data_IF_903484420677
#
_entry.id   IF_903484420677
#
_cell.length_a   1.000
_cell.length_b   1.000
_cell.length_c   1.000
_cell.angle_alpha   90.00
_cell.angle_beta   90.00
_cell.angle_gamma   90.00
#
_symmetry.space_group_name_H-M   'P 1'
#
loop_
_entity.id
_entity.type
_entity.pdbx_description
1 polymer ?
#
# COMPACT_ATOMS: atom_id res chain seq x y z
N UNK A 1 8.61 0.78 -25.90
CA UNK A 1 7.71 -0.59 -25.99
C UNK A 1 8.50 -1.47 -27.58
N UNK A 2 8.85 -2.39 -27.54
CA UNK A 2 9.53 -3.26 -29.09
C UNK A 2 9.11 -4.50 -29.92
N UNK A 3 8.86 -4.46 -30.29
CA UNK A 3 8.56 -6.06 -30.97
C UNK A 3 9.70 -6.57 -32.03
N UNK A 4 10.00 -7.91 -31.93
CA UNK A 4 11.02 -8.56 -32.38
C UNK A 4 10.17 -9.20 -33.83
N UNK A 5 10.29 -8.26 -34.53
CA UNK A 5 9.69 -8.89 -35.94
C UNK A 5 9.92 -10.44 -36.16
N UNK A 6 11.33 -11.00 -36.27
CA UNK A 6 11.68 -12.32 -36.42
C UNK A 6 10.98 -13.16 -35.51
N UNK A 7 10.54 -12.98 -34.12
CA UNK A 7 9.97 -14.26 -33.60
C UNK A 7 8.37 -13.96 -33.65
N UNK A 8 8.14 -12.81 -34.15
CA UNK A 8 6.84 -12.19 -34.25
C UNK A 8 5.78 -13.13 -35.33
N UNK A 9 4.78 -13.86 -34.95
CA UNK A 9 3.87 -14.43 -35.61
C UNK A 9 3.04 -14.27 -36.35
N UNK A 10 2.05 -12.46 -35.99
CA UNK A 10 1.14 -12.04 -36.37
C UNK A 10 0.16 -12.48 -35.87
N UNK A 11 -0.04 -13.09 -35.00
CA UNK A 11 -1.22 -13.50 -34.01
C UNK A 11 -2.20 -12.68 -33.84
N UNK A 12 -2.02 -11.02 -33.60
CA UNK A 12 -2.73 -9.99 -33.61
C UNK A 12 -3.44 -10.51 -31.99
N UNK A 13 -3.02 -11.16 -30.72
CA UNK A 13 -3.47 -11.02 -29.74
C UNK A 13 -3.21 -9.50 -28.95
N UNK A 14 -1.75 -9.02 -29.11
CA UNK A 14 -1.24 -7.64 -28.35
C UNK A 14 -2.15 -6.59 -28.68
N UNK A 15 -2.42 -6.49 -30.31
CA UNK A 15 -3.29 -5.63 -30.68
C UNK A 15 -4.35 -5.72 -30.24
N UNK A 16 -5.28 -6.65 -30.26
CA UNK A 16 -6.88 -6.86 -29.55
C UNK A 16 -6.61 -6.55 -27.72
N UNK A 17 -6.18 -6.78 -27.21
CA UNK A 17 -5.44 -6.21 -25.78
C UNK A 17 -5.42 -5.06 -25.58
N UNK A 18 -5.10 -4.52 -26.24
CA UNK A 18 -4.38 -3.06 -26.30
C UNK A 18 -5.31 -1.92 -26.50
N UNK A 19 -5.44 -1.67 -24.47
CA UNK A 19 -6.33 -0.91 -24.31
C UNK A 19 -6.56 0.86 -25.26
N UNK A 20 -5.18 1.21 -25.65
CA UNK A 20 -4.48 2.62 -25.84
C UNK A 20 -5.05 2.48 -27.60
N UNK A 21 -4.91 1.46 -28.37
CA UNK A 21 -4.83 0.98 -29.41
C UNK A 21 -3.89 1.31 -30.24
N UNK A 22 -2.43 1.44 -29.63
CA UNK A 22 -1.11 1.45 -30.12
C UNK A 22 -0.54 0.89 -30.65
N UNK A 23 -1.06 -0.21 -31.18
CA UNK A 23 -0.52 -1.33 -31.75
C UNK A 23 -0.90 -2.01 -33.16
N UNK A 24 -0.44 -2.10 -34.23
CA UNK A 24 -1.45 -1.59 -36.03
C UNK A 24 -0.29 -2.77 -36.32
N UNK A 25 -0.78 -3.70 -37.06
CA UNK A 25 -0.16 -4.60 -38.21
C UNK A 25 0.28 -3.93 -38.86
N UNK A 26 1.92 -4.12 -39.39
CA UNK A 26 2.47 -3.87 -41.01
C UNK A 26 3.14 -5.08 -41.22
N UNK A 27 2.85 -5.69 -42.68
CA UNK A 27 3.37 -7.20 -43.08
C UNK A 27 3.50 -8.06 -42.43
N UNK A 28 1.58 -8.17 -41.91
CA UNK A 28 1.51 -9.63 -40.75
C UNK A 28 1.88 -9.76 -39.54
N UNK A 29 2.83 -8.25 -39.31
CA UNK A 29 3.84 -8.53 -37.61
C UNK A 29 3.11 -7.05 -37.17
N UNK A 30 3.00 -7.09 -36.03
CA UNK A 30 2.85 -6.38 -34.49
C UNK A 30 4.16 -4.84 -34.97
N UNK A 31 3.59 -3.70 -34.84
CA UNK A 31 4.15 -2.50 -34.77
C UNK A 31 3.60 -1.55 -33.88
N UNK A 32 4.48 -1.79 -32.65
CA UNK A 32 3.95 -0.53 -31.52
C UNK A 32 4.37 0.45 -32.14
N UNK A 33 3.68 2.20 -31.75
CA UNK A 33 3.68 3.29 -32.64
C UNK A 33 4.30 3.97 -31.11
N UNK A 34 4.05 3.79 -30.01
CA UNK A 34 4.66 3.91 -28.63
C UNK A 34 4.39 5.97 -28.58
N UNK A 35 2.66 6.64 -29.32
CA UNK A 35 2.73 7.47 -29.35
C UNK A 35 1.74 7.35 -28.39
N UNK A 36 0.72 6.78 -27.58
CA UNK A 36 0.10 6.58 -26.76
C UNK A 36 -0.26 5.42 -25.77
N UNK A 37 0.85 5.01 -25.77
CA UNK A 37 1.35 3.40 -25.30
C UNK A 37 1.44 3.87 -23.63
N UNK A 38 1.13 3.61 -22.44
CA UNK A 38 0.63 3.54 -21.16
C UNK A 38 1.72 2.55 -20.47
N UNK A 39 2.73 2.21 -21.11
CA UNK A 39 3.73 1.15 -21.07
C UNK A 39 3.56 0.19 -19.96
N UNK A 40 1.70 -0.60 -20.03
CA UNK A 40 1.31 -1.70 -18.78
C UNK A 40 1.72 -3.16 -18.91
N UNK A 41 2.45 -3.36 -19.81
CA UNK A 41 3.03 -4.35 -20.31
C UNK A 41 2.23 -5.87 -21.09
N UNK A 42 0.69 -5.27 -21.13
CA UNK A 42 -0.09 -6.51 -21.73
C UNK A 42 0.17 -6.82 -22.92
N UNK A 43 1.10 -6.56 -23.66
CA UNK A 43 1.61 -6.98 -24.78
C UNK A 43 2.80 -7.82 -24.55
N UNK A 44 3.20 -7.24 -23.84
CA UNK A 44 4.26 -8.51 -23.08
C UNK A 44 3.75 -10.00 -22.62
N UNK A 45 2.78 -9.78 -21.78
CA UNK A 45 2.37 -10.71 -21.25
C UNK A 45 1.56 -11.95 -22.03
N UNK A 46 0.73 -11.15 -22.88
CA UNK A 46 -0.11 -12.53 -23.75
C UNK A 46 0.81 -12.65 -25.14
N UNK A 47 1.88 -12.39 -25.00
CA UNK A 47 2.85 -12.83 -26.18
C UNK A 47 3.11 -14.43 -26.27
N UNK A 48 2.52 -15.10 -27.23
CA UNK A 48 2.88 -17.05 -27.07
C UNK A 48 4.39 -16.76 -27.54
N UNK A 49 5.07 -16.21 -27.71
CA UNK A 49 6.44 -16.02 -28.98
C UNK A 49 7.00 -15.54 -28.00
N UNK A 50 7.08 -14.65 -27.09
CA UNK A 50 7.86 -13.73 -26.20
C UNK A 50 8.51 -12.81 -27.68
N UNK A 51 8.08 -12.33 -28.06
CA UNK A 51 8.05 -11.22 -29.65
C UNK A 51 8.16 -9.83 -29.02
N UNK A 52 7.61 -9.27 -27.69
CA UNK A 52 7.40 -8.08 -27.05
C UNK A 52 7.73 -8.17 -26.17
N UNK A 53 9.01 -6.53 -25.76
CA UNK A 53 9.41 -6.38 -24.66
C UNK A 53 9.45 -4.63 -24.32
N UNK A 54 10.64 -4.20 -22.98
CA UNK A 54 10.17 -3.06 -22.64
C UNK A 54 11.49 -2.89 -23.12
N UNK A 55 12.26 -1.27 -24.00
CA UNK A 55 13.17 -0.91 -24.17
C UNK A 55 13.66 -0.01 -23.11
N UNK A 56 12.88 0.43 -22.54
CA UNK A 56 13.10 1.46 -21.23
C UNK A 56 14.04 0.38 -20.40
N UNK A 57 15.36 0.10 -20.09
CA UNK A 57 15.47 -0.67 -19.11
C UNK A 57 16.13 0.35 -17.85
N UNK A 58 15.76 1.66 -18.05
CA UNK A 58 16.05 2.37 -16.22
C UNK A 58 14.56 2.55 -15.60
N UNK A 59 13.92 1.94 -16.22
CA UNK A 59 12.39 1.65 -15.25
C UNK A 59 12.00 0.72 -15.32
N UNK A 60 11.92 -0.63 -16.62
CA UNK A 60 11.75 -1.50 -16.50
C UNK A 60 12.63 -2.82 -16.77
N UNK A 61 12.40 -3.69 -15.65
CA UNK A 61 13.29 -4.64 -15.98
C UNK A 61 12.27 -6.15 -17.11
N UNK A 62 13.04 -6.63 -17.84
CA UNK A 62 12.38 -7.87 -18.25
C UNK A 62 12.82 -9.03 -17.37
N UNK A 63 13.68 -9.19 -16.74
CA UNK A 63 14.46 -10.12 -15.97
C UNK A 63 12.95 -10.43 -14.97
N UNK A 64 12.03 -9.20 -14.22
CA UNK A 64 11.05 -9.58 -13.36
C UNK A 64 9.83 -10.49 -14.76
N UNK A 65 9.85 -10.64 -15.77
CA UNK A 65 8.97 -11.20 -16.55
C UNK A 65 8.29 -12.73 -16.49
N UNK A 66 7.73 -13.38 -15.38
CA UNK A 66 8.17 -14.83 -15.08
C UNK A 66 7.29 -15.31 -15.90
N UNK A 67 7.59 -16.82 -16.46
CA UNK A 67 6.52 -17.68 -17.54
C UNK A 67 5.52 -17.91 -16.46
N UNK A 68 4.19 -18.11 -16.65
CA UNK A 68 3.25 -18.46 -16.32
C UNK A 68 3.63 -20.14 -15.82
N UNK A 69 3.32 -20.70 -14.79
CA UNK A 69 3.22 -21.86 -14.39
C UNK A 69 1.77 -21.81 -13.04
N UNK A 70 0.91 -22.62 -13.56
CA UNK A 70 0.02 -23.34 -13.05
C UNK A 70 0.16 -23.40 -11.26
N UNK A 71 1.19 -24.15 -11.08
CA UNK A 71 0.87 -24.53 -9.41
C UNK A 71 1.65 -23.39 -9.03
N UNK A 72 2.21 -22.43 -9.48
CA UNK A 72 2.74 -21.23 -8.77
C UNK A 72 1.88 -20.05 -8.46
N UNK A 73 1.23 -20.16 -9.72
CA UNK A 73 0.17 -18.51 -9.87
C UNK A 73 -1.36 -18.96 -9.57
N UNK A 74 -1.51 -19.96 -9.34
CA UNK A 74 -2.87 -20.02 -8.86
C UNK A 74 -3.13 -20.64 -7.25
N UNK A 75 -4.10 -19.92 -6.49
CA UNK A 75 -4.43 -20.23 -5.08
C UNK A 75 -5.80 -20.77 -4.85
N UNK A 76 -5.96 -21.37 -3.74
CA UNK A 76 -7.51 -21.77 -3.88
C UNK A 76 -8.16 -20.99 -2.99
N UNK A 77 -9.49 -20.72 -4.06
CA UNK A 77 -10.86 -19.62 -3.17
C UNK A 77 -10.52 -19.46 -1.85
N UNK A 78 -11.28 -21.18 -1.57
CA UNK A 78 -11.82 -21.00 -0.06
C UNK A 78 -10.52 -20.63 1.20
N UNK A 79 -9.16 -20.83 0.49
CA UNK A 79 -8.23 -20.59 1.62
C UNK A 79 -7.64 -19.22 1.53
N UNK A 80 -8.23 -18.47 0.19
CA UNK A 80 -7.37 -17.47 0.34
C UNK A 80 -8.98 -16.54 0.98
N UNK A 81 -10.35 -17.05 0.68
CA UNK A 81 -10.99 -16.18 1.22
C UNK A 81 -11.16 -16.47 3.14
N UNK A 82 -10.61 -17.37 3.69
CA UNK A 82 -10.06 -17.93 4.94
C UNK A 82 -9.23 -16.94 5.60
N UNK A 83 -8.23 -16.89 4.61
CA UNK A 83 -6.73 -16.07 4.97
C UNK A 83 -7.67 -14.61 4.97
N UNK A 84 -8.14 -14.14 4.13
CA UNK A 84 -8.61 -12.38 4.16
C UNK A 84 -9.59 -12.17 5.40
N UNK A 85 -10.43 -13.72 5.87
CA UNK A 85 -11.65 -13.60 7.24
C UNK A 85 -10.66 -13.28 8.18
N UNK A 86 -9.28 -13.78 8.58
CA UNK A 86 -9.05 -14.41 9.52
C UNK A 86 -7.87 -13.09 10.26
N UNK A 87 -7.60 -12.65 9.12
CA UNK A 87 -6.49 -10.76 9.28
C UNK A 87 -7.25 -10.14 10.11
N UNK A 88 -6.16 -9.56 10.96
CA UNK A 88 -6.44 -8.62 12.11
C UNK A 88 -5.87 -7.28 12.31
N UNK A 89 -6.35 -6.39 12.73
CA UNK A 89 -5.51 -5.28 12.93
C UNK A 89 -5.57 -5.51 14.75
N UNK A 90 -3.26 -5.73 14.70
CA UNK A 90 -2.28 -6.21 15.68
C UNK A 90 -2.30 -4.68 15.97
N UNK A 91 -2.47 -4.79 17.45
CA UNK A 91 -2.02 -3.56 18.44
C UNK A 91 -1.27 -4.61 19.46
N UNK A 92 -0.30 -5.87 19.45
CA UNK A 92 0.29 -5.95 20.51
C UNK A 92 1.48 -6.54 19.89
N UNK A 93 2.74 -5.86 19.46
CA UNK A 93 3.85 -6.20 18.98
C UNK A 93 5.23 -7.08 19.80
N UNK A 94 5.96 -8.22 19.29
CA UNK A 94 7.06 -8.18 20.29
C UNK A 94 8.05 -6.95 20.22
N UNK A 95 9.57 -6.88 20.32
CA UNK A 95 10.21 -6.51 20.20
C UNK A 95 11.41 -6.46 18.70
N UNK A 96 11.10 -8.04 18.59
CA UNK A 96 11.83 -8.47 17.31
C UNK A 96 12.01 -7.05 16.11
N UNK A 97 13.33 -7.05 15.96
CA UNK A 97 12.93 -6.72 14.72
C UNK A 97 12.79 -7.18 13.03
N UNK A 98 12.10 -6.51 12.03
CA UNK A 98 11.48 -7.45 10.78
C UNK A 98 12.74 -7.42 9.92
N UNK A 99 13.34 -8.63 9.20
CA UNK A 99 14.08 -8.75 8.17
C UNK A 99 14.05 -7.98 7.12
N UNK A 100 14.88 -7.16 6.50
CA UNK A 100 15.01 -6.56 5.34
C UNK A 100 14.30 -7.20 4.19
N UNK A 101 14.37 -8.51 3.69
CA UNK A 101 14.09 -8.50 3.11
C UNK A 101 12.40 -9.28 3.00
N UNK A 102 11.40 -9.41 4.05
CA UNK A 102 10.57 -8.99 4.41
C UNK A 102 9.69 -8.20 4.16
N UNK A 103 10.33 -6.67 4.62
CA UNK A 103 9.82 -5.27 4.23
C UNK A 103 9.96 -4.90 2.46
N UNK A 104 10.60 -5.59 1.70
CA UNK A 104 11.41 -5.58 0.44
C UNK A 104 9.87 -6.74 -0.37
N UNK A 105 9.49 -7.46 0.29
CA UNK A 105 8.05 -8.22 -0.10
C UNK A 105 7.26 -7.86 0.36
N UNK A 106 7.22 -6.82 0.92
CA UNK A 106 5.62 -5.86 1.60
C UNK A 106 5.64 -4.61 0.53
N UNK A 107 7.01 -3.98 0.20
CA UNK A 107 6.75 -3.36 -0.85
C UNK A 107 6.50 -3.50 -2.33
N UNK A 108 7.31 -4.43 -3.17
CA UNK A 108 6.99 -5.65 -4.21
C UNK A 108 5.37 -5.88 -4.17
N UNK A 109 4.85 -6.45 -3.05
CA UNK A 109 3.47 -6.61 -3.22
C UNK A 109 2.17 -4.77 -3.73
N UNK A 110 3.03 -4.10 -2.82
CA UNK A 110 2.15 -2.65 -3.26
C UNK A 110 2.67 -2.20 -4.69
N UNK A 111 4.15 -2.66 -4.79
CA UNK A 111 4.00 -2.08 -5.87
C UNK A 111 3.69 -2.59 -7.42
N UNK A 112 3.40 -4.25 -7.28
CA UNK A 112 2.53 -5.11 -8.33
C UNK A 112 1.18 -4.49 -7.84
N UNK A 113 0.95 -3.40 -8.16
CA UNK A 113 -0.41 -2.60 -7.75
C UNK A 113 -1.10 -2.03 -8.86
N UNK A 114 -1.87 -2.17 -9.75
CA UNK A 114 -2.84 -1.54 -10.84
C UNK A 114 -2.79 0.00 -10.09
N UNK A 115 -2.77 0.26 -10.95
CA UNK A 115 -2.87 2.20 -11.27
C UNK A 115 -3.77 2.74 -12.48
N UNK A 116 -4.07 3.70 -11.87
CA UNK A 116 -4.91 4.73 -13.29
C UNK A 116 -3.74 4.67 -14.00
N UNK A 117 -4.54 4.09 -15.05
CA UNK A 117 -3.51 4.75 -16.52
C UNK A 117 -2.20 4.59 -16.33
N UNK A 118 -1.60 3.09 -15.73
CA UNK A 118 -0.53 2.53 -15.35
C UNK A 118 0.56 3.85 -15.01
N UNK A 119 -0.19 5.05 -14.18
CA UNK A 119 0.88 5.88 -13.71
C UNK A 119 1.98 5.21 -12.50
N UNK A 120 1.52 4.18 -11.91
CA UNK A 120 2.85 3.56 -10.99
C UNK A 120 3.65 4.70 -9.72
N UNK A 121 2.35 5.87 -9.69
CA UNK A 121 2.72 6.45 -8.58
C UNK A 121 3.24 6.34 -7.00
N UNK A 122 3.04 5.50 -6.91
CA UNK A 122 2.76 4.57 -5.31
C UNK A 122 4.09 5.31 -5.08
N UNK A 123 4.32 5.90 -3.76
CA UNK A 123 5.46 5.56 -2.97
C UNK A 123 5.66 5.32 -1.42
N UNK A 124 7.04 4.84 -0.99
CA UNK A 124 6.84 4.57 0.19
C UNK A 124 7.36 4.80 1.09
N UNK A 125 7.34 5.69 2.19
CA UNK A 125 8.62 5.67 2.89
C UNK A 125 8.57 4.91 4.29
N UNK A 126 9.46 3.96 4.58
CA UNK A 126 10.28 2.95 5.66
C UNK A 126 10.67 3.68 6.98
N UNK A 127 9.86 3.48 7.96
CA UNK A 127 10.58 4.26 9.01
C UNK A 127 10.63 2.98 10.09
N UNK A 128 12.09 3.29 10.61
CA UNK A 128 12.78 2.34 11.73
C UNK A 128 13.53 2.92 12.86
N UNK A 129 14.36 3.95 12.72
CA UNK A 129 15.01 4.73 13.63
C UNK A 129 14.35 5.54 14.13
N UNK A 130 13.52 6.38 13.62
CA UNK A 130 13.29 7.72 14.08
C UNK A 130 11.74 8.03 14.44
N UNK A 131 11.06 6.87 14.60
CA UNK A 131 9.41 6.12 15.38
C UNK A 131 9.83 6.88 16.32
N UNK A 132 10.02 6.88 17.41
CA UNK A 132 10.03 8.18 18.72
C UNK A 132 10.06 9.32 18.13
N UNK A 133 10.56 10.09 17.63
CA UNK A 133 10.55 11.31 17.13
C UNK A 133 9.34 11.60 16.54
N UNK A 134 8.75 10.73 15.17
CA UNK A 134 7.53 10.79 14.29
C UNK A 134 7.04 10.87 15.43
N UNK A 135 6.58 10.24 16.43
CA UNK A 135 5.65 10.39 17.95
C UNK A 135 5.67 11.18 18.17
N UNK A 136 6.51 12.12 19.07
CA UNK A 136 6.50 13.09 19.88
C UNK A 136 5.67 14.08 18.62
N UNK A 137 5.90 14.78 17.60
CA UNK A 137 5.34 15.53 16.67
C UNK A 137 3.71 15.15 16.42
N UNK A 138 3.67 13.43 16.06
CA UNK A 138 1.93 13.46 15.66
C UNK A 138 1.43 13.51 16.69
N UNK A 139 1.82 13.40 18.46
CA UNK A 139 0.81 13.31 19.43
C UNK A 139 1.12 14.84 19.92
N UNK A 140 2.06 15.69 19.77
CA UNK A 140 1.75 16.81 19.83
C UNK A 140 1.24 17.67 19.13
N UNK A 141 0.79 17.06 18.22
CA UNK A 141 -0.17 17.95 16.65
C UNK A 141 -1.55 17.44 17.11
N UNK A 142 -1.78 15.79 17.82
CA UNK A 142 -3.25 15.66 18.01
C UNK A 142 -3.42 16.16 19.51
N UNK A 143 -2.51 16.54 20.68
CA UNK A 143 -3.11 17.91 21.41
C UNK A 143 -3.47 18.84 21.07
N UNK A 144 -2.78 19.57 19.93
CA UNK A 144 -3.68 20.65 19.88
C UNK A 144 -4.63 20.19 19.36
N UNK A 145 -4.63 19.51 18.49
CA UNK A 145 -6.56 19.63 17.98
C UNK A 145 -7.42 19.42 18.83
N UNK A 146 -6.73 18.42 20.11
CA UNK A 146 -7.78 18.00 20.79
C UNK A 146 -7.96 19.31 21.77
N UNK A 147 -6.83 20.49 22.04
CA UNK A 147 -7.23 21.53 22.76
C UNK A 147 -8.48 22.59 22.36
N UNK A 148 -8.56 22.44 20.88
CA UNK A 148 -9.40 22.94 19.96
C UNK A 148 -10.82 22.45 19.85
N UNK A 149 -10.57 21.04 19.96
CA UNK A 149 -12.06 20.80 20.01
C UNK A 149 -12.45 20.34 21.57
N UNK A 150 -11.64 20.82 22.46
CA UNK A 150 -12.29 20.81 24.02
C UNK A 150 -12.93 22.19 24.06
N UNK A 151 -12.28 22.96 23.47
CA UNK A 151 -12.61 24.34 23.53
C UNK A 151 -13.72 25.11 22.85
N UNK A 152 -14.03 24.24 21.45
CA UNK A 152 -15.17 24.86 20.84
C UNK A 152 -16.20 24.01 21.46
N UNK A 153 -17.44 24.32 21.87
CA UNK A 153 -18.89 24.19 21.72
C UNK A 153 -19.33 24.05 21.11
N UNK A 154 -19.05 24.13 20.14
CA UNK A 154 -20.31 23.36 18.30
C UNK A 154 -19.36 22.00 18.44
N UNK A 155 -18.87 21.41 19.01
CA UNK A 155 -17.91 19.93 18.59
C UNK A 155 -18.81 18.99 19.05
N UNK A 156 -18.66 17.97 17.72
CA UNK A 156 -19.95 16.93 18.22
C UNK A 156 -19.62 15.79 19.14
N UNK A 157 -20.64 15.92 20.13
CA UNK A 157 -20.04 15.06 21.41
C UNK A 157 -19.45 13.61 21.57
N UNK A 158 -19.64 13.12 19.86
CA UNK A 158 -19.29 11.44 19.62
C UNK A 158 -17.68 11.96 19.34
N UNK A 159 -17.17 13.32 19.27
CA UNK A 159 -15.26 13.23 18.67
C UNK A 159 -15.06 13.86 19.84
N UNK A 160 -15.48 14.57 21.18
CA UNK A 160 -14.93 14.87 22.49
C UNK A 160 -14.00 13.06 23.57
N UNK A 161 -14.53 12.02 22.66
CA UNK A 161 -13.72 11.00 23.36
C UNK A 161 -12.51 10.51 22.55
N UNK A 162 -12.22 11.37 21.42
CA UNK A 162 -11.33 11.35 20.70
C UNK A 162 -10.08 12.29 21.10
N UNK A 163 -10.36 13.29 21.18
CA UNK A 163 -10.10 14.47 22.09
C UNK A 163 -9.54 14.37 23.33
N UNK A 164 -10.38 13.78 24.17
CA UNK A 164 -9.81 13.27 25.59
C UNK A 164 -8.50 12.03 25.63
N UNK A 165 -8.99 11.39 24.58
CA UNK A 165 -7.95 10.07 24.46
C UNK A 165 -6.45 10.67 23.70
N UNK A 166 -6.53 11.50 22.88
CA UNK A 166 -5.11 12.43 22.17
C UNK A 166 -4.52 13.22 23.66
N UNK A 167 -5.22 13.82 24.25
CA UNK A 167 -4.58 14.76 25.16
C UNK A 167 -4.11 13.10 26.57
N UNK A 168 -4.63 12.44 27.11
CA UNK A 168 -4.16 11.31 27.59
C UNK A 168 -2.99 10.55 26.94
N UNK A 169 -3.11 10.59 25.37
CA UNK A 169 -1.67 9.70 24.57
C UNK A 169 -0.82 10.69 24.99
N UNK A 170 -0.99 11.64 24.31
CA UNK A 170 0.32 12.95 24.83
C UNK A 170 0.52 13.03 26.42
N UNK A 171 -0.27 13.59 27.18
CA UNK A 171 0.09 13.70 28.55
C UNK A 171 1.24 12.27 29.12
N UNK A 172 1.01 11.35 28.50
CA UNK A 172 1.67 9.94 28.37
C UNK A 172 2.82 9.84 28.34
N UNK A 173 2.81 10.21 27.09
CA UNK A 173 4.27 10.47 26.07
C UNK A 173 5.21 11.28 27.18
N UNK A 174 4.62 12.87 27.50
CA UNK A 174 5.14 13.93 28.16
C UNK A 174 5.99 13.23 29.62
N UNK A 175 5.19 12.01 30.09
CA UNK A 175 5.67 11.56 31.54
C UNK A 175 6.46 10.23 31.59
N UNK A 176 6.04 9.86 30.30
CA UNK A 176 7.65 8.73 30.00
C UNK A 176 7.28 7.99 28.79
N UNK A 177 8.52 8.80 27.42
CA UNK A 177 8.30 8.34 26.26
C UNK A 177 8.60 7.19 26.04
N UNK A 178 9.19 6.07 27.13
CA UNK A 178 9.47 4.84 26.92
C UNK A 178 8.38 4.12 27.47
N UNK A 179 7.24 4.62 27.95
CA UNK A 179 5.88 4.05 28.42
C UNK A 179 4.97 3.83 27.40
N UNK A 180 3.54 3.78 27.75
CA UNK A 180 2.84 3.05 26.67
C UNK A 180 2.59 3.64 25.91
N UNK A 181 2.28 3.49 24.61
CA UNK A 181 2.35 3.69 23.06
C UNK A 181 1.30 3.36 22.56
N UNK A 182 0.15 4.14 22.78
CA UNK A 182 -1.33 4.03 21.88
C UNK A 182 -1.61 4.54 20.23
N UNK A 183 -0.26 4.71 20.02
CA UNK A 183 -0.05 5.36 18.53
C UNK A 183 0.20 4.60 17.95
N UNK A 184 1.64 3.85 18.13
CA UNK A 184 2.24 2.57 16.90
C UNK A 184 2.46 1.47 17.57
N UNK A 185 1.62 1.31 19.11
CA UNK A 185 2.50 0.31 19.93
C UNK A 185 3.23 -0.24 19.85
N UNK A 186 4.72 -0.05 19.99
CA UNK A 186 5.72 -0.49 19.78
C UNK A 186 6.89 -0.79 19.02
N UNK A 187 5.57 -0.86 17.54
CA UNK A 187 5.95 -1.85 16.99
C UNK A 187 7.42 -0.97 16.19
N UNK A 188 8.06 -1.96 15.67
CA UNK A 188 9.43 -1.62 14.85
C UNK A 188 9.50 -1.43 13.75
N UNK A 189 8.36 -1.34 13.08
CA UNK A 189 8.30 -0.75 11.86
C UNK A 189 7.36 0.09 11.39
N UNK A 190 7.17 1.32 10.77
CA UNK A 190 6.50 2.24 10.12
C UNK A 190 5.99 2.06 8.26
N UNK A 191 5.32 1.59 7.79
CA UNK A 191 5.18 2.14 6.35
C UNK A 191 4.47 2.96 5.55
N UNK A 192 4.87 4.10 5.68
CA UNK A 192 3.69 5.38 4.97
C UNK A 192 3.53 4.76 3.72
N UNK A 193 2.23 4.97 3.13
CA UNK A 193 1.99 4.98 1.44
C UNK A 193 1.79 5.87 1.02
N UNK A 194 1.90 6.41 -0.20
CA UNK A 194 1.83 7.82 -0.65
C UNK A 194 1.53 7.85 -1.80
N UNK A 195 0.51 8.66 -2.81
CA UNK A 195 0.00 8.51 -3.73
C UNK A 195 -0.50 9.77 -4.34
N UNK A 196 -0.96 10.06 -5.51
CA UNK A 196 -1.35 11.03 -5.77
C UNK A 196 -3.01 10.89 -6.10
N UNK A 197 -3.20 9.59 -6.59
CA UNK A 197 -4.75 8.96 -6.34
C UNK A 197 -4.58 7.85 -4.99
N UNK A 198 -5.93 8.46 -4.26
CA UNK A 198 -5.75 7.68 -3.04
C UNK A 198 -6.65 6.32 -3.30
N UNK A 199 -7.70 5.67 -4.49
CA UNK A 199 -7.60 4.38 -4.83
C UNK A 199 -6.57 3.63 -5.00
N UNK A 200 -5.71 4.05 -6.09
CA UNK A 200 -4.50 3.45 -6.11
C UNK A 200 -3.18 3.13 -5.02
N UNK A 201 -2.79 4.35 -3.81
CA UNK A 201 -2.47 3.86 -2.99
C UNK A 201 -3.43 2.96 -1.78
N UNK A 202 -4.29 3.10 -1.84
CA UNK A 202 -5.51 2.46 -1.17
C UNK A 202 -5.47 0.90 -1.58
N UNK A 203 -5.64 0.43 -2.96
CA UNK A 203 -5.14 -0.92 -3.65
C UNK A 203 -3.91 -1.19 -3.15
N UNK A 204 -3.04 -0.36 -3.09
CA UNK A 204 -1.10 -0.86 -2.97
C UNK A 204 -1.72 -1.62 -1.27
N UNK A 205 -1.93 -0.32 -0.73
CA UNK A 205 -1.68 -0.59 1.13
C UNK A 205 -2.90 -1.94 1.35
N UNK A 206 -4.43 -2.20 0.41
CA UNK A 206 -4.33 -3.62 0.68
C UNK A 206 -3.87 -4.74 0.32
N UNK A 207 -3.09 -4.96 -0.44
CA UNK A 207 -2.20 -5.93 -1.20
C UNK A 207 -0.96 -6.00 0.00
N UNK A 208 -0.52 -4.79 0.33
CA UNK A 208 0.73 -5.03 1.03
C UNK A 208 0.35 -5.41 2.68
N UNK A 209 -0.72 -5.37 2.98
CA UNK A 209 -1.73 -5.70 4.60
C UNK A 209 -1.65 -7.44 4.16
N UNK A 210 -2.20 -7.92 3.11
CA UNK A 210 -2.03 -9.34 3.08
C UNK A 210 -0.39 -9.79 2.99
N UNK A 211 0.78 -9.37 2.24
CA UNK A 211 2.02 -9.65 2.27
C UNK A 211 2.11 -9.76 3.69
N UNK A 212 1.74 -8.98 4.85
CA UNK A 212 2.19 -8.62 5.99
C UNK A 212 2.04 -9.97 6.55
N UNK A 213 0.58 -10.39 6.41
CA UNK A 213 0.11 -11.34 7.19
C UNK A 213 0.71 -12.64 6.39
N UNK A 214 0.55 -13.04 5.67
CA UNK A 214 1.55 -13.91 4.82
C UNK A 214 2.71 -13.96 4.89
N UNK A 215 3.68 -13.21 5.23
CA UNK A 215 4.77 -13.15 6.00
C UNK A 215 4.69 -13.93 7.58
N UNK A 216 3.88 -14.06 8.33
CA UNK A 216 3.64 -13.65 9.68
C UNK A 216 3.41 -12.67 10.66
N UNK A 217 3.97 -11.48 9.88
CA UNK A 217 4.18 -10.05 10.77
C UNK A 217 2.29 -9.82 10.50
N UNK A 218 2.16 -9.10 11.66
CA UNK A 218 0.65 -8.03 11.68
C UNK A 218 0.69 -6.55 11.56
N UNK A 219 -0.32 -6.17 10.88
CA UNK A 219 -0.67 -4.51 10.93
C UNK A 219 -1.12 -4.19 11.64
N UNK A 220 -1.23 -2.78 11.65
CA UNK A 220 -2.71 -1.70 12.37
C UNK A 220 -2.50 -0.63 11.64
N UNK A 221 -3.55 0.24 10.47
CA UNK A 221 -3.59 1.03 9.88
C UNK A 221 -3.56 2.03 11.37
N UNK A 222 -3.32 3.11 11.30
CA UNK A 222 -3.26 4.22 12.11
C UNK A 222 -3.54 5.33 11.56
N UNK A 223 -4.82 5.51 11.29
CA UNK A 223 -5.53 6.91 11.31
C UNK A 223 -5.59 8.63 11.70
N UNK A 224 -5.07 8.04 13.17
CA UNK A 224 -4.95 9.07 13.98
C UNK A 224 -2.97 9.86 13.82
N UNK A 225 -2.40 9.16 12.95
CA UNK A 225 -1.27 9.65 12.38
C UNK A 225 -2.03 9.97 10.91
N UNK A 226 -2.36 9.61 10.46
CA UNK A 226 -3.42 10.68 8.65
C UNK A 226 -3.75 11.80 9.01
N UNK A 227 -4.72 11.77 10.35
CA UNK A 227 -5.02 12.91 10.86
C UNK A 227 -4.23 14.16 11.19
N UNK A 228 -2.86 13.69 12.58
CA UNK A 228 -2.49 14.84 12.64
C UNK A 228 -1.50 15.49 11.30
N UNK A 229 -1.21 14.14 10.35
CA UNK A 229 -0.12 14.85 9.42
C UNK A 229 -0.74 15.49 8.30
N UNK A 230 -2.61 15.43 8.10
CA UNK A 230 -3.26 16.26 7.05
C UNK A 230 -3.35 17.68 8.31
N UNK A 231 -2.82 18.16 9.42
CA UNK A 231 -3.04 18.94 10.10
C UNK A 231 -1.30 19.39 10.25
N UNK A 232 0.00 19.18 9.95
CA UNK A 232 0.73 19.73 10.55
C UNK A 232 1.87 19.30 9.13
N UNK A 233 2.10 20.14 8.01
CA UNK A 233 3.23 19.64 7.42
C UNK A 233 4.47 19.82 7.45
N UNK A 234 4.92 19.51 9.44
CA UNK A 234 6.05 19.16 9.39
C UNK A 234 6.53 17.44 9.62
N UNK A 235 5.28 16.94 9.51
CA UNK A 235 4.83 15.19 9.72
C UNK A 235 5.49 14.96 7.77
N UNK A 236 4.67 15.58 7.15
CA UNK A 236 4.88 15.54 5.57
C UNK A 236 6.14 15.71 5.34
N UNK A 237 6.88 16.67 5.94
CA UNK A 237 8.68 16.98 5.32
C UNK A 237 9.49 15.77 6.39
N UNK A 238 8.85 15.44 7.72
CA UNK A 238 9.53 14.47 8.41
C UNK A 238 9.79 12.76 7.59
N UNK A 239 8.48 12.69 6.80
CA UNK A 239 8.03 11.23 5.75
C UNK A 239 8.89 11.40 4.28
N UNK A 240 9.21 12.89 3.90
CA UNK A 240 9.42 13.05 2.53
C UNK A 240 8.57 12.99 1.69
N UNK A 241 7.53 13.45 2.30
CA UNK A 241 5.95 14.03 1.01
C UNK A 241 6.28 14.93 0.25
N UNK A 242 6.29 14.47 -1.42
CA UNK A 242 6.40 15.66 -2.70
C UNK A 242 5.17 15.88 -2.67
N UNK A 243 5.19 17.31 -3.68
CA UNK A 243 4.64 18.46 -3.82
C UNK A 243 3.73 16.97 -5.17
N UNK A 244 1.84 16.89 -4.78
CA UNK A 244 1.11 16.66 -5.40
C UNK A 244 0.53 15.03 -4.48
N UNK A 245 1.81 14.45 -3.81
CA UNK A 245 1.24 13.74 -3.25
C UNK A 245 0.24 13.74 -1.94
N UNK A 246 -0.39 12.66 -1.63
CA UNK A 246 -1.04 12.84 -0.20
C UNK A 246 -0.46 11.39 0.44
N UNK A 247 -0.60 11.62 1.75
CA UNK A 247 -0.60 10.05 2.92
C UNK A 247 -1.96 9.69 2.48
N UNK A 248 -1.63 8.31 2.06
CA UNK A 248 -2.50 7.45 1.92
C UNK A 248 -2.96 6.33 3.17
N UNK A 249 -1.90 6.07 4.01
CA UNK A 249 -1.98 5.16 4.91
C UNK A 249 -0.81 5.31 5.82
N UNK A 250 -0.61 4.91 6.89
CA UNK A 250 0.37 4.24 7.73
C UNK A 250 0.03 3.38 8.23
N UNK A 251 1.01 2.59 7.76
CA UNK A 251 1.01 0.95 8.81
C UNK A 251 1.98 0.74 9.37
N UNK A 252 1.20 0.68 10.63
CA UNK A 252 2.55 0.04 11.84
C UNK A 252 2.76 -1.70 11.36
N UNK A 253 3.84 -2.14 11.59
CA UNK A 253 4.16 -3.02 11.38
C UNK A 253 5.18 -4.03 12.37
N UNK A 254 4.75 -5.20 12.55
CA UNK A 254 5.67 -6.20 13.61
C UNK A 254 5.45 -7.05 14.17
N UNK A 255 6.29 -7.92 14.53
CA UNK A 255 5.67 -9.28 14.84
C UNK A 255 4.58 -9.57 16.06
N UNK A 256 3.32 -9.80 15.87
CA UNK A 256 2.47 -10.16 16.87
C UNK A 256 2.60 -10.51 18.01
N UNK A 257 2.30 -10.37 19.79
CA UNK A 257 2.59 -10.70 20.63
C UNK A 257 1.10 -11.33 20.78
N UNK A 258 0.24 -11.91 20.05
CA UNK A 258 -0.98 -12.52 20.47
C UNK A 258 -1.20 -12.92 19.35
N UNK A 259 -2.17 -14.06 19.82
CA UNK A 259 -2.40 -15.35 18.85
C UNK A 259 -4.12 -15.52 18.54
N UNK A 260 -4.67 -14.96 17.52
CA UNK A 260 -6.03 -15.29 17.33
C UNK A 260 -6.38 -16.89 17.03
N UNK A 261 -7.85 -16.80 17.43
CA UNK A 261 -8.15 -18.04 17.49
C UNK A 261 -8.95 -18.57 16.64
N UNK A 262 -9.69 -17.60 16.56
CA UNK A 262 -10.89 -17.51 15.37
C UNK A 262 -11.51 -16.19 14.57
N UNK A 263 -12.24 -16.33 13.61
CA UNK A 263 -12.90 -15.45 12.86
C UNK A 263 -13.67 -14.44 13.89
N UNK A 264 -14.00 -13.18 12.94
CA UNK A 264 -15.36 -12.29 13.86
C UNK A 264 -16.16 -12.41 13.04
N UNK A 265 -17.18 -12.28 13.18
CA UNK A 265 -18.67 -11.61 12.65
C UNK A 265 -18.71 -10.34 12.05
N UNK A 266 -19.12 -10.27 10.89
CA UNK A 266 -19.26 -8.76 9.86
C UNK A 266 -20.86 -8.62 9.82
N UNK A 267 -21.04 -7.56 9.51
CA UNK A 267 -22.29 -6.94 9.26
C UNK A 267 -23.00 -7.86 7.45
N UNK A 268 -23.97 -8.31 7.44
CA UNK A 268 -24.31 -8.96 6.35
C UNK A 268 -24.28 -7.69 4.86
N UNK A 269 -23.25 -8.05 3.64
CA UNK A 269 -23.57 -7.35 2.43
C UNK A 269 -24.70 -6.54 1.84
N UNK A 270 -25.08 -5.43 1.77
CA UNK A 270 -25.53 -4.33 0.94
C UNK A 270 -25.34 -4.43 -0.30
N UNK A 271 -26.31 -5.26 -1.19
CA UNK A 271 -26.25 -5.57 -2.65
C UNK A 271 -27.62 -5.35 -3.06
N UNK A 272 -27.53 -4.23 -4.17
CA UNK A 272 -28.51 -4.35 -5.43
C UNK A 272 -28.03 -4.77 -6.58
N UNK A 273 -29.07 -5.31 -6.85
CA UNK A 273 -28.75 -6.30 -8.24
C UNK A 273 -29.85 -5.36 -9.05
N UNK A 274 -29.49 -4.90 -10.20
CA UNK A 274 -30.74 -4.22 -11.55
C UNK A 274 -30.47 -5.05 -12.52
#
# INVERSE_FOLDING_TARGET
>A
MIVDRDKCIGCTLCKQDCIVSDIEMIDKKAHIRNLTCIKCGHCIAICPVKAVSCDDEEEYSMEEVIPYEKEDFTIDADKLMNFMKFRRSVRLFKKDEIEEEKIEKIIEAGRFTQTSTNIQDVSYTVVKDNIQELRRVVLGTLNMMADKMLSNEETPKHLLKYAHMWKRMYDSFVENPNGEDKLFFKAPLLIIVKAQNEIDGGLASAKMELMVDALGLGTYFSGFFERAAAMNPKIGEMIGLKEGEKIISCMVIGYPRVEYKRTVPRKEARITRI
#
